data_IF_008939717984
#
_entry.id   IF_008939717984
#
_cell.length_a   1.000
_cell.length_b   1.000
_cell.length_c   1.000
_cell.angle_alpha   90.00
_cell.angle_beta   90.00
_cell.angle_gamma   90.00
#
_symmetry.space_group_name_H-M   'P 1'
#
loop_
_entity.id
_entity.type
_entity.pdbx_description
1 polymer ?
#
# COMPACT_ATOMS: atom_id res chain seq x y z
N UNK A 1 8.10 7.82 7.28
CA UNK A 1 9.49 7.08 5.86
C UNK A 1 9.55 6.07 5.95
N UNK A 2 10.01 5.22 4.76
CA UNK A 2 10.17 3.97 4.27
C UNK A 2 11.22 3.66 4.41
N UNK A 3 11.70 2.48 5.19
CA UNK A 3 13.12 1.64 4.99
C UNK A 3 13.12 0.50 3.97
N UNK A 4 14.85 0.40 3.83
CA UNK A 4 15.42 -0.92 2.61
C UNK A 4 14.78 -1.97 3.48
N UNK A 5 14.35 -1.86 4.96
CA UNK A 5 13.81 -3.51 5.39
C UNK A 5 12.58 -3.63 5.55
N UNK A 6 12.04 -2.85 4.50
CA UNK A 6 10.27 -2.85 4.47
C UNK A 6 9.49 -2.43 5.41
N UNK A 7 9.85 -1.65 6.58
CA UNK A 7 9.40 -1.16 7.44
C UNK A 7 9.16 0.77 7.17
N UNK A 8 7.95 0.63 7.80
CA UNK A 8 8.04 2.26 7.70
C UNK A 8 7.31 2.80 9.08
N UNK A 9 7.55 3.88 9.33
CA UNK A 9 6.65 4.47 10.46
C UNK A 9 5.72 6.09 10.04
N UNK A 10 5.09 6.01 11.29
CA UNK A 10 4.06 7.12 10.97
C UNK A 10 4.78 7.99 12.27
N UNK A 11 4.68 9.32 12.01
CA UNK A 11 4.97 10.65 12.90
C UNK A 11 3.93 11.90 13.02
N UNK A 12 3.75 12.16 14.10
CA UNK A 12 2.75 13.49 14.27
C UNK A 12 3.65 14.20 13.37
N UNK A 13 2.84 14.91 12.40
CA UNK A 13 3.58 16.40 11.57
C UNK A 13 4.37 17.17 12.48
N UNK A 14 3.34 18.01 13.45
CA UNK A 14 3.16 18.60 14.19
C UNK A 14 4.40 18.64 15.41
N UNK A 15 4.83 17.86 16.00
CA UNK A 15 5.50 17.57 17.20
C UNK A 15 6.33 16.96 16.69
N UNK A 16 7.07 15.72 15.88
CA UNK A 16 7.93 15.02 15.55
C UNK A 16 7.64 13.63 15.95
N UNK A 17 6.57 13.57 17.15
CA UNK A 17 5.84 12.32 17.92
C UNK A 17 5.93 11.16 16.92
N UNK A 18 6.52 10.22 17.51
CA UNK A 18 6.64 8.66 17.13
C UNK A 18 4.73 8.40 17.11
N UNK A 19 3.84 7.61 16.11
CA UNK A 19 3.00 7.39 16.56
C UNK A 19 2.40 5.71 16.10
N UNK A 20 3.54 5.20 14.88
CA UNK A 20 3.26 4.03 15.11
C UNK A 20 4.18 3.40 13.58
N UNK A 21 4.23 1.96 14.32
CA UNK A 21 5.40 1.17 13.33
C UNK A 21 4.66 0.27 12.17
N UNK A 22 4.71 -0.16 10.90
CA UNK A 22 4.55 -0.75 10.20
C UNK A 22 5.61 -1.92 9.62
N UNK A 23 5.36 -3.16 9.53
CA UNK A 23 6.56 -4.17 9.54
C UNK A 23 5.68 -5.32 8.00
N UNK A 24 6.80 -4.97 7.04
CA UNK A 24 5.55 -6.43 6.58
C UNK A 24 6.12 -7.56 6.92
N UNK A 25 5.19 -8.33 6.34
CA UNK A 25 4.36 -9.85 6.38
C UNK A 25 5.85 -10.48 6.80
N UNK A 26 6.05 -11.51 7.74
CA UNK A 26 6.99 -12.70 8.14
C UNK A 26 8.58 -11.93 7.94
N UNK A 27 8.93 -10.93 8.79
CA UNK A 27 9.97 -10.41 9.11
C UNK A 27 11.12 -9.70 7.64
N UNK A 28 10.26 -9.74 6.28
CA UNK A 28 10.95 -10.07 5.21
C UNK A 28 11.57 -8.74 5.04
N UNK A 29 12.96 -8.94 4.45
CA UNK A 29 14.02 -7.75 3.88
C UNK A 29 13.25 -6.85 2.60
N UNK A 30 11.87 -6.80 2.33
CA UNK A 30 11.34 -6.26 0.76
C UNK A 30 10.81 -4.92 1.01
N UNK A 31 12.26 -4.18 0.18
CA UNK A 31 12.38 -2.95 -0.08
C UNK A 31 11.01 -2.20 -0.67
N UNK A 32 10.60 -1.17 0.24
CA UNK A 32 9.26 -0.11 -0.05
C UNK A 32 9.76 0.63 -1.52
N UNK A 33 8.91 0.24 -1.98
CA UNK A 33 8.80 1.41 -3.43
C UNK A 33 7.89 2.26 -3.36
N UNK A 34 6.84 2.22 -3.27
CA UNK A 34 5.94 3.13 -2.72
C UNK A 34 4.83 2.82 -1.65
N UNK A 35 4.22 4.10 -0.91
CA UNK A 35 3.37 3.80 0.10
C UNK A 35 1.99 5.49 -0.54
N UNK A 36 0.96 4.71 -0.54
CA UNK A 36 -0.36 5.36 -0.57
C UNK A 36 -1.33 5.52 0.40
N UNK A 37 -1.79 6.23 1.56
CA UNK A 37 -3.05 6.65 2.24
C UNK A 37 -3.90 6.30 1.31
N UNK A 38 -5.30 5.92 1.43
CA UNK A 38 -6.15 6.02 1.18
C UNK A 38 -7.41 5.95 2.16
N UNK A 39 -8.17 7.14 2.33
CA UNK A 39 -9.47 7.19 3.24
C UNK A 39 -10.88 7.20 2.71
N UNK A 40 -11.60 6.73 3.44
CA UNK A 40 -12.91 6.57 2.40
C UNK A 40 -14.38 6.38 3.60
N UNK A 41 -14.36 7.56 4.00
CA UNK A 41 -15.26 7.63 5.75
C UNK A 41 -16.26 7.32 5.42
N UNK A 42 -17.32 6.90 4.03
CA UNK A 42 -18.98 6.41 4.38
C UNK A 42 -18.72 5.01 4.15
N UNK A 43 -17.50 4.50 3.65
CA UNK A 43 -17.03 2.85 3.96
C UNK A 43 -15.72 2.40 5.04
N UNK A 44 -15.77 3.56 5.97
CA UNK A 44 -14.68 2.99 7.50
C UNK A 44 -13.59 2.77 6.71
N UNK A 45 -13.17 2.89 5.53
CA UNK A 45 -11.25 2.75 5.31
C UNK A 45 -10.45 3.78 5.30
N UNK A 46 -9.67 3.58 6.10
CA UNK A 46 -8.51 4.26 6.19
C UNK A 46 -6.91 3.54 6.25
N UNK A 47 -6.62 3.25 5.36
CA UNK A 47 -5.49 1.98 4.86
C UNK A 47 -4.25 2.56 3.99
N UNK A 48 -2.99 2.33 4.47
CA UNK A 48 -1.93 2.14 3.34
C UNK A 48 -1.84 1.16 2.02
N UNK A 49 -2.03 1.47 1.28
CA UNK A 49 -1.38 0.43 0.42
C UNK A 49 -0.02 1.02 0.03
N UNK A 50 0.99 -0.35 0.43
CA UNK A 50 2.30 -0.32 0.07
C UNK A 50 3.07 -1.53 -0.42
N UNK A 51 3.77 -0.43 -1.73
CA UNK A 51 4.69 -1.39 -2.64
C UNK A 51 5.82 -2.06 -2.55
N UNK A 52 6.00 -3.32 -1.88
CA UNK A 52 7.78 -3.86 -1.88
C UNK A 52 7.75 -5.14 -3.64
N UNK A 53 8.45 -4.20 -4.38
CA UNK A 53 8.30 -4.74 -5.66
C UNK A 53 6.81 -5.61 -6.52
N UNK A 54 7.10 -6.85 -6.40
CA UNK A 54 5.86 -7.57 -6.96
C UNK A 54 4.96 -7.19 -6.22
N UNK A 55 5.07 -7.26 -4.80
CA UNK A 55 3.89 -7.41 -4.10
C UNK A 55 3.27 -5.87 -3.25
N UNK A 56 1.85 -5.51 -3.40
CA UNK A 56 1.04 -4.65 -2.27
C UNK A 56 0.65 -5.34 -1.13
N UNK A 57 1.02 -4.90 -0.36
CA UNK A 57 0.23 -5.17 1.34
C UNK A 57 -0.53 -3.86 1.68
N UNK A 58 -1.68 -3.98 1.65
CA UNK A 58 -2.68 -3.73 2.67
C UNK A 58 -2.89 -3.28 4.03
N UNK A 59 -2.36 -2.28 4.75
CA UNK A 59 -2.48 -1.88 6.56
C UNK A 59 -3.83 -1.35 6.49
N UNK A 60 -4.14 -1.43 7.57
CA UNK A 60 -5.21 -1.10 8.48
C UNK A 60 -4.79 -0.29 9.03
N UNK A 61 -5.24 1.18 9.77
CA UNK A 61 -4.89 2.74 10.06
C UNK A 61 -5.84 2.55 11.40
N UNK A 62 -7.13 1.93 11.65
CA UNK A 62 -8.17 1.93 12.11
C UNK A 62 -7.71 1.87 13.44
N UNK A 63 -6.81 0.62 14.02
CA UNK A 63 -6.68 0.30 15.05
C UNK A 63 -5.25 0.95 15.57
N UNK A 64 -5.43 1.67 16.76
CA UNK A 64 -4.25 2.23 17.89
C UNK A 64 -3.20 1.66 18.40
N UNK A 65 -3.20 0.29 18.21
CA UNK A 65 -2.56 -0.48 19.16
C UNK A 65 -1.34 -1.71 18.51
N UNK A 66 -1.61 -1.72 16.92
CA UNK A 66 -1.13 -2.93 15.98
C UNK A 66 -1.66 -2.94 15.00
N UNK A 67 -0.30 -2.56 13.87
CA UNK A 67 -0.49 -2.69 12.17
C UNK A 67 -1.02 -4.03 12.03
N UNK A 68 -2.64 -3.80 11.41
CA UNK A 68 -3.05 -5.09 10.63
C UNK A 68 -2.58 -5.18 9.31
N UNK A 69 -2.24 -6.57 8.38
CA UNK A 69 -2.17 -6.69 7.33
C UNK A 69 -4.00 -7.13 6.85
N UNK A 70 -4.08 -6.12 6.35
CA UNK A 70 -5.74 -6.46 5.65
C UNK A 70 -5.59 -7.38 4.44
N UNK A 71 -4.61 -7.50 4.14
CA UNK A 71 -4.74 -8.50 2.35
C UNK A 71 -2.81 -8.20 2.10
N UNK A 72 -2.94 -8.99 1.48
CA UNK A 72 -1.06 -9.30 0.64
C UNK A 72 -1.95 -9.72 -1.04
N UNK A 73 -0.85 -8.77 -2.19
CA UNK A 73 -1.50 -9.27 -3.16
C UNK A 73 -0.02 -9.41 -4.25
N UNK A 74 -0.12 -9.99 -4.45
CA UNK A 74 1.22 -10.93 -5.13
C UNK A 74 0.97 -10.11 -6.87
N UNK A 75 1.58 -9.54 -7.73
CA UNK A 75 1.57 -9.62 -9.16
C UNK A 75 2.00 -10.66 -9.59
N UNK A 76 1.65 -11.22 -10.99
CA UNK A 76 1.77 -12.30 -11.97
C UNK A 76 3.19 -11.97 -12.64
N UNK A 77 3.48 -13.52 -12.81
CA UNK A 77 5.54 -12.68 -13.37
C UNK A 77 6.05 -12.15 -12.84
N UNK A 78 5.84 -11.71 -11.35
CA UNK A 78 7.24 -10.92 -10.56
C UNK A 78 7.22 -9.27 -10.84
N UNK A 79 6.09 -9.20 -11.54
CA UNK A 79 5.73 -7.84 -12.20
C UNK A 79 6.24 -6.69 -11.13
N UNK A 80 6.75 -6.03 -11.00
CA UNK A 80 7.01 -4.57 -9.80
C UNK A 80 6.17 -3.26 -10.23
N UNK A 81 5.71 -3.07 -9.00
CA UNK A 81 5.02 -1.99 -8.83
C UNK A 81 5.51 -0.73 -8.34
N UNK A 82 5.54 0.30 -9.00
CA UNK A 82 6.85 1.21 -8.70
C UNK A 82 6.03 2.65 -8.13
N UNK A 83 4.89 2.16 -8.46
CA UNK A 83 3.93 3.64 -7.89
C UNK A 83 2.50 3.15 -7.63
N UNK A 84 2.18 3.93 -6.76
CA UNK A 84 0.83 3.51 -6.33
C UNK A 84 -0.32 4.98 -5.89
N UNK A 85 -1.38 5.15 -6.53
CA UNK A 85 -2.03 6.98 -6.59
C UNK A 85 -3.62 6.43 -6.64
N UNK A 86 -4.38 7.03 -5.76
CA UNK A 86 -5.59 7.06 -6.20
C UNK A 86 -6.14 7.86 -7.62
N UNK A 87 -7.08 7.27 -7.97
CA UNK A 87 -7.61 7.71 -9.48
C UNK A 87 -9.36 8.13 -9.14
N UNK A 88 -9.82 6.85 -8.53
CA UNK A 88 -11.85 6.66 -8.55
C UNK A 88 -11.88 6.46 -7.18
N UNK A 89 -13.14 7.17 -6.87
CA UNK A 89 -13.72 6.53 -5.83
C UNK A 89 -13.47 5.02 -4.70
N UNK A 90 -13.83 4.26 -6.08
CA UNK A 90 -13.31 2.49 -5.52
C UNK A 90 -11.95 2.33 -6.31
N UNK A 91 -11.00 2.65 -6.59
CA UNK A 91 -9.87 2.49 -7.83
C UNK A 91 -8.62 3.08 -7.46
N UNK A 92 -7.15 2.51 -7.34
CA UNK A 92 -6.03 2.85 -7.45
C UNK A 92 -5.49 2.60 -8.81
N UNK A 93 -4.57 3.29 -9.26
CA UNK A 93 -3.87 2.79 -10.49
C UNK A 93 -2.95 2.45 -9.91
N UNK A 94 -1.75 1.35 -10.20
CA UNK A 94 -0.22 0.84 -10.43
C UNK A 94 0.24 1.24 -11.01
N UNK A 95 1.35 1.82 -11.69
CA UNK A 95 2.30 2.01 -12.37
C UNK A 95 3.61 1.09 -11.89
N UNK A 96 3.76 0.27 -13.05
CA UNK A 96 4.64 -1.01 -13.06
C UNK A 96 6.23 -0.61 -13.84
N UNK A 97 7.02 -1.54 -13.16
CA UNK A 97 8.31 -1.31 -14.12
C UNK A 97 8.36 -1.72 -15.62
N UNK A 98 6.79 -2.17 -15.77
CA UNK A 98 6.81 -2.24 -17.44
C UNK A 98 6.65 -1.16 -18.15
N UNK A 99 6.11 -0.01 -17.59
CA UNK A 99 5.17 1.10 -18.32
C UNK A 99 3.93 0.83 -18.37
N UNK A 100 3.42 -0.74 -18.38
CA UNK A 100 1.67 -0.43 -18.00
C UNK A 100 1.49 -0.02 -16.87
N UNK A 101 0.08 0.70 -16.89
CA UNK A 101 -0.48 1.33 -15.45
C UNK A 101 -1.47 -0.39 -15.27
N UNK A 102 -1.97 -0.29 -13.55
CA UNK A 102 -2.99 -1.65 -13.65
C UNK A 102 -3.83 -1.26 -12.84
N UNK A 103 -5.50 -1.04 -13.06
CA UNK A 103 -6.46 -0.53 -12.00
C UNK A 103 -6.48 -1.91 -10.67
N UNK A 104 -6.93 -1.08 -9.49
CA UNK A 104 -6.67 -2.17 -8.44
C UNK A 104 -8.00 -1.55 -7.63
N UNK A 105 -9.25 -2.52 -7.57
CA UNK A 105 -10.14 -1.97 -6.92
C UNK A 105 -10.08 -1.84 -5.59
N UNK A 106 -10.12 -1.04 -4.85
CA UNK A 106 -10.15 -0.53 -3.29
C UNK A 106 -10.98 -1.71 -2.09
N UNK A 107 -12.01 -1.69 -2.75
CA UNK A 107 -12.90 -2.16 -1.87
C UNK A 107 -12.50 -3.97 -1.60
N UNK A 108 -12.64 -4.62 -2.96
CA UNK A 108 -12.33 -5.87 -3.55
C UNK A 108 -10.86 -6.61 -3.11
N UNK A 109 -10.47 -5.60 -3.77
CA UNK A 109 -8.32 -5.87 -3.71
C UNK A 109 -7.99 -6.68 -5.32
N UNK A 110 -9.73 -6.84 -6.21
CA UNK A 110 -9.59 -7.45 -7.52
C UNK A 110 -8.13 -6.08 -8.37
N UNK A 111 -7.35 -6.92 -8.70
CA UNK A 111 -6.79 -6.36 -9.82
C UNK A 111 -7.49 -6.13 -11.29
N UNK A 112 -7.83 -4.98 -11.80
CA UNK A 112 -8.81 -5.15 -13.20
C UNK A 112 -7.05 -4.46 -14.13
N UNK A 113 -7.45 -5.15 -15.34
CA UNK A 113 -6.39 -5.10 -16.56
C UNK A 113 -7.04 -3.74 -17.08
N UNK A 114 -6.11 -2.75 -17.28
CA UNK A 114 -5.95 -2.01 -17.89
C UNK A 114 -5.87 -1.34 -19.61
N UNK A 115 -6.30 0.24 -19.55
CA UNK A 115 -6.48 0.41 -21.15
C UNK A 115 -4.92 0.88 -21.47
N UNK A 116 -4.87 0.64 -22.80
CA UNK A 116 -3.89 0.57 -23.79
C UNK A 116 -3.88 2.41 -23.99
#
# INVERSE_FOLDING_TARGET
>A
TGSVHGVFNAWNYTNGTFLKHFAPPENSNWEIKSICYIVKEEQAIRQFYVSYGDRIVIYDDSDESYHRVVRERRMANGVSVLSIAPIRPNHTALGTCRGTVILMNIITGALETELQ
#
